data_IF_812038674750
#
_entry.id   IF_812038674750
#
_cell.length_a   1.000
_cell.length_b   1.000
_cell.length_c   1.000
_cell.angle_alpha   90.00
_cell.angle_beta   90.00
_cell.angle_gamma   90.00
#
_symmetry.space_group_name_H-M   'P 1'
#
loop_
_entity.id
_entity.type
_entity.pdbx_description
1 polymer ?
#
# COMPACT_ATOMS: atom_id res chain seq x y z
N UNK A 1 14.93 3.01 17.91
CA UNK A 1 13.67 3.57 19.60
C UNK A 1 12.84 4.57 18.09
N UNK A 2 11.52 5.26 18.99
CA UNK A 2 10.72 5.46 18.39
C UNK A 2 10.55 6.74 17.23
N UNK A 3 11.83 7.92 17.68
CA UNK A 3 12.53 8.63 17.08
C UNK A 3 12.72 8.45 15.45
N UNK A 4 13.44 7.28 15.51
CA UNK A 4 13.78 6.50 14.60
C UNK A 4 12.94 6.34 13.10
N UNK A 5 12.08 5.54 14.08
CA UNK A 5 10.85 5.11 13.53
C UNK A 5 10.03 6.06 12.88
N UNK A 6 9.60 6.82 13.52
CA UNK A 6 9.03 8.78 12.96
C UNK A 6 9.70 9.35 12.08
N UNK A 7 11.21 9.44 11.87
CA UNK A 7 12.38 9.53 10.48
C UNK A 7 11.86 8.81 9.49
N UNK A 8 12.24 7.68 9.81
CA UNK A 8 11.80 6.31 8.22
C UNK A 8 10.70 6.51 7.90
N UNK A 9 9.22 6.69 8.16
CA UNK A 9 7.90 6.83 8.12
C UNK A 9 7.83 7.95 7.77
N UNK A 10 8.33 9.13 7.83
CA UNK A 10 8.11 10.55 6.97
C UNK A 10 8.94 10.43 5.72
N UNK A 11 10.04 10.45 5.95
CA UNK A 11 11.31 9.90 4.43
C UNK A 11 10.46 8.91 3.40
N UNK A 12 9.46 7.64 4.14
CA UNK A 12 8.86 6.83 2.86
C UNK A 12 8.06 7.83 2.28
N UNK A 13 7.18 8.89 3.52
CA UNK A 13 5.64 9.68 2.60
C UNK A 13 6.82 10.73 1.42
N UNK A 14 7.91 11.21 2.00
CA UNK A 14 8.33 12.45 1.14
C UNK A 14 8.96 11.31 -0.40
N UNK A 15 9.45 10.49 -0.14
CA UNK A 15 9.76 9.31 -1.39
C UNK A 15 8.64 9.00 -2.22
N UNK A 16 7.40 8.50 -1.67
CA UNK A 16 5.98 8.39 -2.53
C UNK A 16 6.07 9.83 -2.98
N UNK A 17 5.64 10.66 -2.13
CA UNK A 17 5.10 11.99 -2.78
C UNK A 17 5.79 12.67 -4.36
N UNK A 18 7.62 12.33 -4.01
CA UNK A 18 8.66 12.33 -5.53
C UNK A 18 7.97 11.33 -6.69
N UNK A 19 8.14 10.13 -6.33
CA UNK A 19 7.40 8.70 -7.03
C UNK A 19 6.09 9.50 -7.99
N UNK A 20 5.16 9.66 -7.24
CA UNK A 20 4.09 10.24 -7.58
C UNK A 20 3.91 11.78 -8.38
N UNK A 21 5.04 12.36 -8.04
CA UNK A 21 4.57 13.82 -8.87
C UNK A 21 5.46 13.79 -10.18
N UNK A 22 6.50 12.98 -10.15
CA UNK A 22 7.22 12.65 -11.33
C UNK A 22 6.51 11.66 -12.40
N UNK A 23 5.54 10.65 -11.72
CA UNK A 23 4.82 9.43 -12.48
C UNK A 23 4.03 10.89 -13.46
N UNK A 24 2.94 11.72 -12.29
CA UNK A 24 2.30 12.41 -12.68
C UNK A 24 2.46 13.66 -13.55
N UNK A 25 3.60 14.21 -13.84
CA UNK A 25 4.30 14.40 -14.80
C UNK A 25 4.85 14.06 -15.69
N UNK A 26 5.13 12.86 -15.81
CA UNK A 26 5.23 11.96 -16.99
C UNK A 26 3.72 11.62 -17.63
N UNK A 27 3.05 11.55 -17.08
CA UNK A 27 1.70 11.88 -17.22
C UNK A 27 0.81 12.85 -17.91
N UNK A 28 1.17 13.82 -17.57
CA UNK A 28 0.77 15.47 -18.19
C UNK A 28 -0.04 16.23 -17.13
N UNK A 29 0.63 16.05 -16.09
CA UNK A 29 0.48 17.01 -15.11
C UNK A 29 0.46 18.43 -14.93
N UNK A 30 -0.31 19.41 -14.91
CA UNK A 30 -0.21 20.57 -14.93
C UNK A 30 -0.05 21.59 -13.40
N UNK A 31 -0.28 20.88 -12.54
CA UNK A 31 -0.42 21.49 -10.87
C UNK A 31 1.14 21.17 -9.86
N UNK A 32 1.21 22.44 -9.52
CA UNK A 32 2.61 22.39 -8.98
C UNK A 32 2.74 21.12 -7.72
N UNK A 33 4.19 21.20 -7.38
CA UNK A 33 4.53 20.45 -6.43
C UNK A 33 3.80 20.48 -4.97
N UNK A 34 3.86 21.59 -4.72
CA UNK A 34 2.63 21.21 -2.96
C UNK A 34 1.47 20.97 -3.56
N UNK A 35 0.72 21.31 -4.77
CA UNK A 35 -0.78 20.42 -4.80
C UNK A 35 -0.50 18.78 -4.71
N UNK A 36 0.70 18.44 -5.68
CA UNK A 36 0.64 16.79 -5.60
C UNK A 36 1.08 16.25 -3.89
N UNK A 37 2.16 17.13 -3.87
CA UNK A 37 2.54 16.73 -2.00
C UNK A 37 0.96 16.48 -1.33
N UNK A 38 0.58 17.61 -1.45
CA UNK A 38 -1.01 17.68 -0.31
C UNK A 38 -1.63 16.48 -0.86
N UNK A 39 -2.27 16.57 -2.44
CA UNK A 39 -2.71 15.27 -2.85
C UNK A 39 -2.35 13.69 -2.25
N UNK A 40 -1.12 13.77 -2.30
CA UNK A 40 -0.69 12.43 -1.75
C UNK A 40 -0.38 12.20 -0.45
N UNK A 41 -0.14 13.43 0.56
CA UNK A 41 -0.40 13.15 2.07
C UNK A 41 -2.04 13.17 2.20
N UNK A 42 -3.01 13.87 1.84
CA UNK A 42 -4.39 13.55 2.36
C UNK A 42 -4.87 11.90 1.67
N UNK A 43 -4.69 11.88 0.73
CA UNK A 43 -4.70 10.45 0.33
C UNK A 43 -4.53 9.00 1.25
N UNK A 44 -3.27 9.54 1.87
CA UNK A 44 -2.90 8.72 2.67
C UNK A 44 -3.52 8.47 4.18
N UNK A 45 -4.51 8.96 4.68
CA UNK A 45 -5.34 9.10 5.39
C UNK A 45 -5.85 7.96 5.94
N UNK A 46 -6.28 7.44 4.82
CA UNK A 46 -7.00 5.61 5.51
C UNK A 46 -6.17 4.67 5.55
N UNK A 47 -4.78 4.35 5.23
CA UNK A 47 -3.77 4.00 5.55
C UNK A 47 -2.98 4.04 6.98
N UNK A 48 -2.87 5.38 7.54
CA UNK A 48 -3.00 5.81 8.78
C UNK A 48 -4.06 5.46 9.63
N UNK A 49 -4.88 5.32 9.48
CA UNK A 49 -6.23 4.80 10.08
C UNK A 49 -6.38 3.41 10.26
N UNK A 50 -6.01 2.83 9.16
CA UNK A 50 -6.01 1.40 9.37
C UNK A 50 -4.92 0.90 10.40
N UNK A 51 -3.60 1.45 10.23
CA UNK A 51 -2.50 1.34 11.20
C UNK A 51 -3.25 1.64 12.71
N UNK A 52 -3.35 2.81 12.75
CA UNK A 52 -3.94 3.11 13.97
C UNK A 52 -5.22 1.67 14.37
N UNK A 53 -6.16 1.52 13.68
CA UNK A 53 -7.13 0.65 14.32
C UNK A 53 -6.62 -0.82 14.67
N UNK A 54 -5.50 -0.81 13.74
CA UNK A 54 -4.54 -2.03 14.28
C UNK A 54 -3.78 -1.79 15.17
N UNK A 55 -3.10 -0.92 15.42
CA UNK A 55 -2.46 -1.11 16.62
C UNK A 55 -3.43 -0.99 18.26
N UNK A 56 -4.50 -0.26 18.36
CA UNK A 56 -5.46 -0.73 18.91
C UNK A 56 -6.13 -1.78 19.01
N UNK A 57 -6.03 -3.17 17.96
CA UNK A 57 -7.29 -3.65 18.33
C UNK A 57 -5.97 -4.85 18.94
N UNK A 58 -4.47 -4.94 18.24
CA UNK A 58 -3.67 -5.53 19.06
C UNK A 58 -3.27 -5.13 20.59
N UNK A 59 -3.42 -3.88 20.55
CA UNK A 59 -3.38 -3.08 21.89
C UNK A 59 -4.52 -3.99 23.18
N UNK A 60 -4.99 -3.80 22.63
CA UNK A 60 -6.88 -4.12 23.61
C UNK A 60 -6.94 -6.00 23.40
N UNK A 61 -6.50 -6.42 22.36
CA UNK A 61 -6.88 -7.81 22.85
C UNK A 61 -5.32 -8.41 22.76
N UNK A 62 -4.90 -8.16 22.85
CA UNK A 62 -3.33 -8.82 22.50
C UNK A 62 -3.25 -9.76 21.46
N UNK A 63 -4.12 -9.91 20.84
CA UNK A 63 -3.91 -11.13 19.59
C UNK A 63 -3.94 -10.30 18.22
N UNK A 64 -2.81 -10.82 17.49
CA UNK A 64 -2.33 -10.14 16.06
C UNK A 64 -3.89 -10.74 14.92
N UNK A 65 -4.17 -9.76 14.06
CA UNK A 65 -5.12 -10.13 13.34
C UNK A 65 -4.77 -11.29 12.48
N UNK A 66 -5.47 -12.84 12.08
CA UNK A 66 -4.91 -13.42 12.13
C UNK A 66 -5.07 -13.25 10.27
N UNK A 67 -6.09 -12.62 9.80
CA UNK A 67 -6.43 -12.85 8.68
C UNK A 67 -6.55 -10.98 7.58
N UNK A 68 -5.41 -10.38 7.18
CA UNK A 68 -5.51 -9.06 7.28
C UNK A 68 -6.13 -9.16 5.33
N UNK A 69 -6.65 -7.65 5.08
CA UNK A 69 -7.43 -7.71 3.75
C UNK A 69 -8.53 -8.46 3.73
N UNK A 70 -8.38 -9.06 2.22
CA UNK A 70 -9.69 -10.38 1.67
C UNK A 70 -8.80 -12.10 2.01
N UNK A 71 -7.45 -12.07 2.48
CA UNK A 71 -7.04 -12.98 2.57
C UNK A 71 -7.76 -14.32 3.12
N UNK A 72 -8.74 -14.13 4.16
CA UNK A 72 -9.83 -14.71 4.97
C UNK A 72 -10.27 -15.93 3.23
N UNK A 73 -10.24 -15.56 2.18
CA UNK A 73 -10.67 -15.81 1.04
C UNK A 73 -10.22 -17.11 0.83
N UNK A 74 -8.71 -17.21 0.99
CA UNK A 74 -7.97 -18.43 0.73
C UNK A 74 -7.28 -18.83 2.04
N UNK A 75 -7.91 -18.25 2.85
CA UNK A 75 -7.10 -19.03 4.10
C UNK A 75 -7.19 -20.68 4.52
N UNK A 76 -6.06 -21.12 4.58
CA UNK A 76 -5.89 -22.65 5.05
C UNK A 76 -6.22 -22.92 6.35
N UNK A 77 -6.09 -22.04 6.98
CA UNK A 77 -6.20 -22.34 8.61
C UNK A 77 -4.65 -22.35 8.91
N UNK A 78 -3.57 -22.72 8.54
CA UNK A 78 -2.37 -23.14 8.73
C UNK A 78 -1.43 -22.38 8.37
N UNK A 79 -1.00 -21.33 9.51
CA UNK A 79 -0.26 -19.74 8.97
C UNK A 79 1.15 -20.15 8.80
N UNK A 80 1.67 -21.28 8.36
CA UNK A 80 2.89 -21.34 7.44
C UNK A 80 2.49 -21.72 6.67
N UNK A 81 1.83 -22.83 6.04
CA UNK A 81 1.01 -22.58 4.73
C UNK A 81 0.21 -21.41 4.19
N UNK A 82 -0.05 -20.52 4.71
CA UNK A 82 -1.01 -19.25 4.54
C UNK A 82 0.53 -18.59 4.05
N UNK A 83 1.08 -18.23 5.17
CA UNK A 83 2.82 -17.52 4.50
C UNK A 83 3.45 -18.09 3.50
N UNK A 84 3.36 -19.31 3.20
CA UNK A 84 4.33 -19.71 1.79
C UNK A 84 3.04 -19.18 0.64
N UNK A 85 1.47 -18.96 0.43
CA UNK A 85 1.04 -18.67 -0.30
C UNK A 85 1.22 -17.46 -1.04
N UNK A 86 1.08 -17.79 -2.20
CA UNK A 86 1.98 -16.19 -2.58
C UNK A 86 0.46 -15.17 -2.95
N UNK A 87 -0.85 -16.07 -3.66
CA UNK A 87 -1.99 -15.95 -3.22
C UNK A 87 -3.01 -15.01 -2.22
N UNK A 88 -2.49 -15.60 -0.93
CA UNK A 88 -2.73 -15.11 0.49
C UNK A 88 -2.55 -14.04 0.55
N UNK A 89 -0.91 -13.85 0.62
CA UNK A 89 0.09 -12.40 1.08
C UNK A 89 -0.57 -11.29 -0.31
N UNK A 90 -0.69 -11.59 -1.09
CA UNK A 90 -1.19 -10.61 -2.44
C UNK A 90 -2.69 -9.98 -1.82
N UNK A 91 -4.01 -10.88 -1.65
CA UNK A 91 -4.80 -10.93 -1.16
C UNK A 91 -5.22 -9.77 0.06
N UNK A 92 -4.01 -10.26 0.87
CA UNK A 92 -4.01 -9.78 2.38
C UNK A 92 -3.62 -8.20 2.19
N UNK A 93 -2.88 -7.73 1.24
CA UNK A 93 -2.72 -6.25 1.03
C UNK A 93 -3.98 -5.50 0.33
N UNK A 94 -4.87 -6.18 -0.22
CA UNK A 94 -6.25 -5.64 -0.53
C UNK A 94 -7.23 -5.51 0.82
N UNK A 95 -7.79 -4.57 1.73
CA UNK A 95 -8.61 -3.90 2.36
C UNK A 95 -9.34 -2.63 1.88
N UNK A 96 -10.75 -2.62 2.66
CA UNK A 96 -11.31 -1.01 2.65
C UNK A 96 -10.60 0.20 2.52
N UNK A 97 -9.28 0.52 3.57
CA UNK A 97 -8.39 1.62 3.55
C UNK A 97 -7.59 1.55 2.48
N UNK A 98 -7.43 0.50 2.10
CA UNK A 98 -6.23 0.59 0.36
C UNK A 98 -7.30 0.89 -0.47
N UNK A 99 -8.32 0.39 -0.58
CA UNK A 99 -9.05 0.85 -1.86
C UNK A 99 -9.48 2.34 -1.72
N UNK A 100 -10.08 3.07 -0.30
CA UNK A 100 -10.20 4.19 0.24
C UNK A 100 -8.86 5.23 -0.64
N UNK A 101 -7.98 4.65 -0.22
CA UNK A 101 -6.48 5.35 -0.27
C UNK A 101 -6.63 5.41 -1.83
N UNK A 102 -6.61 4.54 -2.45
CA UNK A 102 -6.24 4.64 -4.21
C UNK A 102 -7.65 5.20 -4.93
N UNK A 103 -8.50 5.58 -4.27
CA UNK A 103 -9.60 6.52 -4.92
C UNK A 103 -9.29 7.98 -4.82
N UNK A 104 -8.40 7.77 -3.02
CA UNK A 104 -8.16 9.36 -3.06
C UNK A 104 -6.99 9.90 -3.53
N UNK A 105 -6.31 9.03 -4.08
CA UNK A 105 -5.08 9.18 -4.79
C UNK A 105 -5.58 9.49 -6.38
N UNK A 106 -6.48 8.78 -6.81
CA UNK A 106 -6.90 8.95 -8.12
C UNK A 106 -7.67 10.27 -8.34
N UNK A 107 -8.54 10.44 -7.37
CA UNK A 107 -9.69 11.78 -7.64
C UNK A 107 -8.39 12.77 -7.66
N UNK A 108 -7.15 12.86 -7.23
CA UNK A 108 -6.24 13.85 -6.93
C UNK A 108 -5.62 13.88 -8.55
N UNK A 109 -4.83 12.84 -8.63
CA UNK A 109 -4.41 12.85 -10.22
C UNK A 109 -5.13 13.31 -11.18
N UNK A 110 -6.37 12.60 -10.98
CA UNK A 110 -7.22 13.35 -11.87
C UNK A 110 -7.75 15.04 -12.06
N UNK A 111 -7.70 15.63 -10.89
CA UNK A 111 -7.87 16.78 -10.83
C UNK A 111 -6.50 17.48 -11.20
N UNK A 112 -4.83 16.98 -10.97
CA UNK A 112 -3.70 17.62 -11.07
C UNK A 112 -3.51 17.78 -12.86
N UNK A 113 -3.55 16.45 -13.49
CA UNK A 113 -3.92 16.02 -14.78
C UNK A 113 -4.56 16.71 -15.60
N UNK A 114 -6.22 17.15 -15.39
CA UNK A 114 -7.11 17.56 -15.67
C UNK A 114 -7.80 16.02 -16.90
N UNK A 115 -7.74 15.28 -16.41
CA UNK A 115 -7.59 13.58 -17.06
C UNK A 115 -9.17 13.35 -16.20
N UNK A 116 -9.77 12.62 -16.75
CA UNK A 116 -11.46 11.72 -17.20
C UNK A 116 -10.97 11.43 -15.04
N UNK A 117 -11.89 11.21 -14.17
CA UNK A 117 -11.81 10.66 -12.76
C UNK A 117 -11.21 8.89 -13.21
N UNK A 118 -12.06 8.34 -14.11
CA UNK A 118 -11.85 6.88 -14.31
C UNK A 118 -9.91 6.85 -14.45
N UNK A 119 -9.73 7.57 -15.77
CA UNK A 119 -8.40 7.08 -16.01
C UNK A 119 -6.93 7.91 -14.86
N UNK A 120 -7.72 8.92 -13.98
CA UNK A 120 -6.71 8.87 -12.54
C UNK A 120 -6.91 7.84 -11.52
N UNK A 121 -8.06 7.07 -11.27
CA UNK A 121 -8.15 6.36 -10.73
C UNK A 121 -7.37 4.99 -11.35
N UNK A 122 -7.66 4.94 -12.58
CA UNK A 122 -6.42 3.58 -13.19
C UNK A 122 -5.08 4.31 -12.55
N UNK A 123 -4.46 5.13 -13.11
CA UNK A 123 -3.79 5.12 -13.16
C UNK A 123 -2.99 5.20 -10.99
N UNK A 124 -3.79 5.60 -10.27
CA UNK A 124 -3.49 5.60 -9.35
C UNK A 124 -3.33 3.56 -8.63
N UNK A 125 -4.25 3.14 -8.87
CA UNK A 125 -4.49 1.91 -9.28
C UNK A 125 -2.98 1.22 -9.76
N UNK A 126 -2.85 1.53 -10.96
CA UNK A 126 -1.55 0.53 -11.52
C UNK A 126 -0.22 1.17 -10.33
N UNK A 127 -0.24 2.40 -9.70
CA UNK A 127 0.98 2.68 -9.07
C UNK A 127 0.99 1.84 -7.90
N UNK A 128 -0.30 2.38 -7.32
CA UNK A 128 -0.67 1.29 -6.10
C UNK A 128 0.19 -0.29 -6.27
N UNK A 129 -0.14 -1.20 -7.25
CA UNK A 129 -0.44 -2.35 -8.09
C UNK A 129 1.36 -2.88 -8.51
N UNK A 130 2.05 -1.40 -8.69
CA UNK A 130 3.65 -1.38 -9.19
C UNK A 130 4.57 -0.84 -7.48
N UNK A 131 4.25 -0.40 -6.58
CA UNK A 131 4.26 -0.74 -5.23
C UNK A 131 4.20 -1.59 -4.87
N UNK A 132 3.00 -2.41 -4.97
CA UNK A 132 2.79 -3.52 -4.15
C UNK A 132 3.62 -4.80 -4.59
N UNK A 133 3.77 -4.69 -6.06
CA UNK A 133 4.34 -5.76 -6.14
C UNK A 133 6.22 -5.62 -6.06
N UNK A 134 7.14 -4.33 -5.94
CA UNK A 134 8.14 -4.20 -5.75
C UNK A 134 8.18 -4.42 -4.04
N UNK A 135 7.35 -4.25 -2.93
CA UNK A 135 7.44 -4.54 -1.97
C UNK A 135 7.22 -6.38 -1.66
N UNK A 136 7.00 -6.90 -3.19
CA UNK A 136 6.40 -8.50 -2.87
C UNK A 136 8.10 -9.35 -3.40
N UNK A 137 8.53 -8.20 -4.20
CA UNK A 137 10.37 -8.90 -4.46
C UNK A 137 10.95 -9.57 -3.16
N UNK A 138 10.96 -9.10 -2.11
CA UNK A 138 11.75 -9.98 -1.04
C UNK A 138 11.44 -11.09 -0.64
N UNK A 139 9.90 -10.79 -0.17
CA UNK A 139 9.20 -11.80 0.09
C UNK A 139 9.09 -13.14 -1.28
N UNK A 140 9.09 -12.95 -2.40
CA UNK A 140 8.94 -13.99 -2.83
C UNK A 140 10.57 -14.42 -3.18
N UNK A 141 11.70 -13.99 -2.93
CA UNK A 141 13.04 -14.42 -2.84
C UNK A 141 12.77 -15.15 -1.59
N UNK A 142 12.49 -14.80 -0.37
CA UNK A 142 12.47 -15.97 0.50
C UNK A 142 11.69 -16.95 0.61
N UNK A 143 10.63 -16.99 -0.14
CA UNK A 143 9.98 -17.83 -0.48
C UNK A 143 10.58 -18.82 -1.08
N UNK A 144 10.70 -18.70 -2.13
CA UNK A 144 12.32 -19.20 -3.42
C UNK A 144 13.07 -20.14 -2.33
N UNK A 145 13.88 -19.28 -1.74
CA UNK A 145 15.13 -19.79 -0.94
C UNK A 145 14.50 -21.07 0.23
N UNK A 146 13.49 -20.83 0.69
CA UNK A 146 13.00 -21.46 1.97
C UNK A 146 12.06 -22.82 1.16
N UNK A 147 11.94 -23.03 -0.02
CA UNK A 147 11.30 -23.98 -0.74
C UNK A 147 12.47 -24.55 -1.43
N UNK A 148 13.29 -24.39 -1.59
CA UNK A 148 14.65 -24.54 -2.03
C UNK A 148 15.28 -25.78 -1.09
N UNK A 149 15.45 -25.00 -0.13
CA UNK A 149 15.64 -25.98 1.45
C UNK A 149 15.16 -26.55 1.85
N UNK A 150 14.10 -26.89 1.31
CA UNK A 150 12.47 -27.82 1.97
C UNK A 150 12.58 -29.35 1.01
N UNK A 151 13.46 -29.20 -0.30
CA UNK A 151 13.28 -30.13 -1.73
C UNK A 151 14.97 -31.09 -1.49
#
# INVERSE_FOLDING_TARGET
GIGGAVVIMALGWLARAVIIHLSSLAAGNTGTWGATFAVTIWSMIPLAMRDLVQAVYVGVYRQMIEHQGISFLVASGDWMRDGQNLLYITLSRIDPFVIWHTVLLGLGIAMLTQTGRAKGILWAAVLWALFTALNLIPTAITIALSGGLMG
#
